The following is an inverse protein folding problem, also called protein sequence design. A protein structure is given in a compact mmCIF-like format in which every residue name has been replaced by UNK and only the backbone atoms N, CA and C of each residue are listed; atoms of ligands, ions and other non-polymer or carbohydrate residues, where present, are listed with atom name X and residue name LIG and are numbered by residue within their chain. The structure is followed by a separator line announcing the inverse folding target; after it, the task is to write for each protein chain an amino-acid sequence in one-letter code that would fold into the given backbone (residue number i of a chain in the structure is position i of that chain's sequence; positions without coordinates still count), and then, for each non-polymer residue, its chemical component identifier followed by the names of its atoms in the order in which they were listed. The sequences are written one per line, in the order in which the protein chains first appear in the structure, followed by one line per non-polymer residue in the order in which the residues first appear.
data_IF_477281176768
#
_entry.id   IF_477281176768
#
_cell.length_a   1.000
_cell.length_b   1.000
_cell.length_c   1.000
_cell.angle_alpha   90.00
_cell.angle_beta   90.00
_cell.angle_gamma   90.00
#
_symmetry.space_group_name_H-M   'P 1'
#
loop_
_entity.id
_entity.type
_entity.pdbx_description
1 polymer ?
#
# COMPACT_ATOMS: atom_id res chain seq x y z
N UNK A 1 5.34 11.83 -8.01
CA UNK A 1 6.11 11.52 -6.62
C UNK A 1 5.89 11.74 -5.63
N UNK A 2 5.11 13.39 -4.84
CA UNK A 2 5.24 13.78 -3.79
C UNK A 2 4.31 12.50 -3.17
N UNK A 3 2.69 12.21 -3.46
CA UNK A 3 1.83 11.26 -2.63
C UNK A 3 2.27 10.01 -2.75
N UNK A 4 3.17 9.33 -3.42
CA UNK A 4 4.28 8.05 -3.83
C UNK A 4 5.01 8.04 -2.12
N UNK A 5 5.76 9.39 -1.99
CA UNK A 5 6.70 9.36 -0.81
C UNK A 5 5.94 9.58 0.64
N UNK A 6 4.51 10.39 0.56
CA UNK A 6 3.74 10.40 1.82
C UNK A 6 3.47 9.02 2.18
N UNK A 7 3.11 7.87 1.32
CA UNK A 7 2.57 6.24 1.74
C UNK A 7 3.98 5.95 1.74
N UNK A 8 4.79 5.48 1.58
CA UNK A 8 5.80 4.91 2.00
C UNK A 8 6.52 5.48 3.36
N UNK A 9 6.41 6.80 3.29
CA UNK A 9 6.90 7.40 5.00
C UNK A 9 5.71 6.98 5.72
N UNK A 10 4.61 7.03 5.66
CA UNK A 10 3.93 6.37 6.61
C UNK A 10 3.71 4.77 7.02
N UNK A 11 3.73 4.09 5.80
CA UNK A 11 4.31 2.55 6.03
C UNK A 11 5.66 2.46 6.48
N UNK A 12 6.66 2.96 6.39
CA UNK A 12 8.06 2.84 6.47
C UNK A 12 7.72 2.72 8.11
N UNK A 13 7.42 4.60 8.53
CA UNK A 13 7.79 4.85 9.98
C UNK A 13 6.94 4.46 11.13
N UNK A 14 5.44 4.02 10.51
CA UNK A 14 4.50 3.83 11.90
C UNK A 14 4.26 2.14 11.83
N UNK A 15 4.51 1.83 10.30
CA UNK A 15 4.27 0.09 10.46
C UNK A 15 6.09 -0.55 10.27
N UNK A 16 6.87 -0.07 10.17
CA UNK A 16 8.10 -0.68 10.48
C UNK A 16 8.16 -1.58 8.83
N UNK A 17 7.19 -1.02 7.78
CA UNK A 17 7.73 -1.79 6.61
C UNK A 17 8.67 -1.52 5.46
N UNK A 18 9.10 -2.45 4.68
CA UNK A 18 10.06 -2.40 3.36
C UNK A 18 9.63 -1.44 2.20
N UNK A 19 9.99 -0.46 1.93
CA UNK A 19 9.12 0.37 0.86
C UNK A 19 10.63 1.02 0.23
N UNK A 20 10.06 0.71 -1.40
CA UNK A 20 10.77 1.77 -2.09
C UNK A 20 9.82 2.71 -3.33
N UNK A 21 10.59 4.02 -3.15
CA UNK A 21 9.89 4.81 -4.22
C UNK A 21 10.76 5.16 -5.60
N UNK A 22 10.43 5.05 -6.34
CA UNK A 22 11.01 5.46 -7.37
C UNK A 22 9.79 6.15 -9.26
N UNK A 23 10.83 7.35 -9.58
CA UNK A 23 9.69 7.55 -10.53
C UNK A 23 10.11 9.58 -10.77
N UNK A 24 8.96 10.28 -11.03
CA UNK A 24 9.22 11.71 -11.04
C UNK A 24 7.77 12.27 -11.01
N UNK A 25 7.75 13.74 -11.70
CA UNK A 25 6.78 14.35 -10.87
C UNK A 25 5.06 13.55 -11.69
N UNK A 26 4.85 13.33 -12.65
CA UNK A 26 4.05 12.46 -13.63
C UNK A 26 3.81 11.21 -13.04
N UNK A 27 4.73 10.09 -13.11
CA UNK A 27 4.50 9.15 -12.49
C UNK A 27 5.34 8.74 -11.36
N UNK A 28 4.86 7.80 -10.26
CA UNK A 28 5.77 7.50 -9.67
C UNK A 28 5.08 5.72 -9.16
N UNK A 29 6.06 5.21 -8.79
CA UNK A 29 6.09 3.63 -8.34
C UNK A 29 6.76 3.46 -7.15
N UNK A 30 5.57 3.29 -6.03
CA UNK A 30 5.82 2.67 -5.03
C UNK A 30 5.87 1.29 -4.78
N UNK A 31 6.86 1.00 -4.31
CA UNK A 31 7.28 -0.76 -4.07
C UNK A 31 7.24 -1.13 -2.77
N UNK A 32 6.15 -2.26 -2.47
CA UNK A 32 5.91 -2.30 -1.13
C UNK A 32 6.44 -3.81 -0.63
N UNK A 33 8.11 -4.26 -0.89
CA UNK A 33 8.43 -5.07 -0.35
C UNK A 33 7.70 -5.73 0.32
N UNK A 34 7.61 -5.37 1.53
CA UNK A 34 7.19 -6.03 2.87
C UNK A 34 6.31 -4.92 3.55
N UNK A 35 5.00 -5.77 3.72
CA UNK A 35 3.90 -5.16 3.99
C UNK A 35 3.89 -5.59 5.74
N UNK A 36 4.63 -4.93 6.53
CA UNK A 36 3.92 -5.31 7.89
C UNK A 36 2.67 -5.17 8.52
N UNK A 37 1.69 -4.44 8.53
CA UNK A 37 0.42 -4.22 8.30
C UNK A 37 -0.82 -5.53 7.71
N UNK A 38 0.35 -6.08 6.31
CA UNK A 38 -0.54 -7.18 6.15
C UNK A 38 0.18 -8.33 6.74
N UNK A 39 1.59 -8.68 7.44
CA UNK A 39 1.91 -9.54 8.21
C UNK A 39 1.24 -9.62 9.83
N UNK A 40 0.57 -8.38 10.25
CA UNK A 40 0.06 -8.18 11.15
C UNK A 40 -1.35 -8.99 11.44
N UNK A 41 -1.91 -9.04 10.16
CA UNK A 41 -3.32 -9.16 10.00
C UNK A 41 -3.45 -10.59 9.67
N UNK A 42 -1.95 -11.02 9.03
CA UNK A 42 -2.11 -12.71 8.88
C UNK A 42 -1.72 -13.12 10.49
N UNK A 43 -0.73 -12.71 11.30
CA UNK A 43 -0.68 -13.56 12.61
C UNK A 43 -2.15 -13.15 13.49
N UNK A 44 -3.03 -12.56 13.01
CA UNK A 44 -4.62 -12.11 13.57
C UNK A 44 -5.16 -13.16 12.87
N UNK A 45 -5.65 -13.36 11.49
CA UNK A 45 -5.97 -14.64 11.19
C UNK A 45 -5.25 -15.94 11.69
N UNK A 46 -4.36 -16.37 12.03
CA UNK A 46 -4.33 -17.39 12.97
C UNK A 46 -4.61 -17.83 14.08
N UNK A 47 -4.39 -16.62 14.83
CA UNK A 47 -5.61 -16.42 15.81
C UNK A 47 -7.04 -16.46 15.92
N UNK A 48 -7.27 -16.91 14.93
CA UNK A 48 -8.95 -17.37 14.64
C UNK A 48 -9.98 -15.64 14.24
N UNK A 49 -9.29 -14.60 13.69
CA UNK A 49 -9.77 -13.89 13.24
C UNK A 49 -10.14 -13.96 11.93
N UNK A 50 -11.66 -13.82 11.37
CA UNK A 50 -11.83 -13.97 10.04
C UNK A 50 -11.46 -12.76 9.04
N UNK A 51 -9.77 -13.12 8.49
CA UNK A 51 -9.34 -12.28 7.63
C UNK A 51 -8.56 -12.94 6.83
N UNK A 52 -8.88 -12.51 5.39
CA UNK A 52 -7.86 -13.00 4.67
C UNK A 52 -6.89 -12.05 3.84
N UNK A 53 -5.56 -12.49 3.40
CA UNK A 53 -4.76 -11.36 2.83
C UNK A 53 -5.90 -10.50 1.31
N UNK A 54 -6.44 -11.64 0.76
CA UNK A 54 -7.36 -10.11 -0.14
C UNK A 54 -7.94 -9.18 0.33
N UNK A 55 -8.78 -9.88 1.66
CA UNK A 55 -9.68 -8.44 2.21
C UNK A 55 -8.87 -7.66 2.97
N UNK A 56 -7.58 -8.03 3.71
CA UNK A 56 -7.07 -6.68 4.20
C UNK A 56 -6.28 -6.01 2.98
N UNK A 57 -5.89 -6.72 2.18
CA UNK A 57 -5.15 -5.53 0.69
C UNK A 57 -6.76 -4.58 0.24
N UNK A 58 -7.60 -5.41 -0.35
CA UNK A 58 -8.45 -4.61 -0.59
C UNK A 58 -8.98 -3.47 -0.06
N UNK A 59 -8.92 -3.90 1.55
CA UNK A 59 -9.17 -2.85 2.45
C UNK A 59 -8.68 -1.51 2.65
N UNK A 60 -7.08 -2.16 2.57
CA UNK A 60 -6.11 -0.91 2.57
C UNK A 60 -6.04 -0.04 1.17
N UNK A 61 -6.21 -0.99 -0.08
CA UNK A 61 -6.09 -0.03 -1.51
C UNK A 61 -7.82 0.46 -1.48
N UNK A 62 -8.98 -0.16 -1.29
CA UNK A 62 -9.98 0.49 -1.90
C UNK A 62 -10.48 1.46 -0.72
N UNK A 63 -10.29 0.56 0.58
CA UNK A 63 -11.26 1.84 1.15
C UNK A 63 -10.47 2.99 1.94
N UNK A 64 -8.74 3.25 1.16
CA UNK A 64 -8.49 4.29 1.86
C UNK A 64 -7.40 4.85 0.82
N UNK A 65 -6.43 4.49 0.44
CA UNK A 65 -4.81 4.97 -0.13
C UNK A 65 -5.86 5.01 -2.01
N UNK A 66 -6.76 4.36 -2.75
CA UNK A 66 -7.42 4.75 -3.93
C UNK A 66 -8.03 6.15 -3.89
N UNK A 67 -8.98 6.13 -2.63
CA UNK A 67 -9.87 7.30 -2.62
C UNK A 67 -9.26 8.51 -2.44
N UNK A 68 -8.33 8.10 -1.68
CA UNK A 68 -7.53 9.37 -1.02
C UNK A 68 -6.71 10.04 -2.58
N UNK A 69 -6.08 9.47 -3.20
CA UNK A 69 -5.43 9.37 -4.42
C UNK A 69 -6.49 10.73 -5.19
N UNK A 70 -7.65 9.91 -5.59
CA UNK A 70 -8.72 10.32 -6.73
C UNK A 70 -9.35 11.64 -6.17
N UNK A 71 -9.52 12.01 -4.83
CA UNK A 71 -9.69 12.99 -4.29
C UNK A 71 -8.24 14.13 -4.29
N UNK A 72 -7.53 13.85 -4.31
CA UNK A 72 -6.20 14.74 -4.76
C UNK A 72 -5.80 14.66 -6.11
N UNK A 73 -6.83 14.30 -7.01
CA UNK A 73 -6.56 14.29 -8.63
C UNK A 73 -5.33 13.14 -9.22
N UNK A 74 -5.11 12.26 -8.70
CA UNK A 74 -4.01 11.12 -8.90
C UNK A 74 -5.10 9.81 -9.29
N UNK A 75 -4.52 8.75 -10.19
CA UNK A 75 -4.67 7.52 -10.46
C UNK A 75 -4.06 6.72 -9.67
N UNK A 76 -4.48 5.56 -9.21
CA UNK A 76 -3.64 5.13 -8.28
C UNK A 76 -4.04 3.62 -9.12
N UNK A 77 -3.28 2.34 -9.54
CA UNK A 77 -3.16 1.07 -9.74
C UNK A 77 -2.58 0.47 -9.03
N UNK A 78 -2.51 -0.96 -8.57
CA UNK A 78 -2.17 -1.53 -7.51
C UNK A 78 -1.85 -2.86 -8.28
N UNK A 79 -0.40 -3.71 -8.46
CA UNK A 79 -0.35 -4.93 -8.44
C UNK A 79 -0.30 -5.79 -6.96
N UNK A 80 -0.83 -7.15 -6.48
CA UNK A 80 -0.67 -7.40 -5.05
C UNK A 80 0.51 -8.15 -5.12
N UNK A 81 1.05 -8.72 -4.56
CA UNK A 81 2.13 -9.34 -4.37
C UNK A 81 2.47 -10.78 -2.63
N UNK A 82 3.16 -11.35 -2.80
CA UNK A 82 2.74 -12.52 -1.47
C UNK A 82 3.20 -11.13 -0.33
N UNK A 83 3.80 -10.83 -0.03
CA UNK A 83 4.46 -9.89 1.19
C UNK A 83 4.25 -8.54 1.09
N UNK A 84 3.69 -8.19 -0.08
CA UNK A 84 3.37 -6.31 -0.37
C UNK A 84 2.71 -5.98 -1.25
N UNK A 85 2.56 -4.75 -2.06
CA UNK A 85 2.25 -4.40 -3.32
C UNK A 85 2.90 -3.59 -3.99
N UNK A 86 2.55 -3.69 -5.75
CA UNK A 86 3.52 -2.18 -6.34
C UNK A 86 2.29 -1.44 -6.44
N UNK A 87 2.36 0.35 -6.20
CA UNK A 87 1.30 0.43 -6.64
C UNK A 87 2.10 1.94 -7.38
N UNK A 88 1.49 2.23 -8.58
CA UNK A 88 1.88 3.31 -10.06
C UNK A 88 0.40 4.31 -9.70
N UNK A 89 1.21 5.23 -9.20
CA UNK A 89 0.63 6.61 -9.18
C UNK A 89 0.76 7.25 -10.44
N UNK A 90 -0.06 8.11 -10.69
CA UNK A 90 0.02 9.23 -12.39
C UNK A 90 -0.94 9.99 -12.07
N UNK A 91 -0.50 11.33 -12.32
CA UNK A 91 -1.79 12.01 -12.19
C UNK A 91 -2.16 11.98 -13.80
#
# INVERSE_FOLDING_TARGET
LKFAMNYAVVNKNVFGSDVEVTGNPEKAVLDMKRCRNLEAALEFAEKGMPITKEQHCSGCIDGYFRRVAENLGFTLNVAFADKGCTMTVSK
#
